data_IF_315832741548
#
_entry.id   IF_315832741548
#
_cell.length_a   1.000
_cell.length_b   1.000
_cell.length_c   1.000
_cell.angle_alpha   90.00
_cell.angle_beta   90.00
_cell.angle_gamma   90.00
#
_symmetry.space_group_name_H-M   'P 1'
#
loop_
_entity.id
_entity.type
_entity.pdbx_description
1 polymer ?
#
# COMPACT_ATOMS: atom_id res chain seq x y z
N UNK A 1 -11.01 6.47 -14.10
CA UNK A 1 -10.20 7.57 -13.31
C UNK A 1 -9.91 7.32 -11.95
N UNK A 2 -8.46 7.22 -11.85
CA UNK A 2 -7.94 6.58 -10.87
C UNK A 2 -7.67 7.77 -9.65
N UNK A 3 -8.18 8.03 -8.65
CA UNK A 3 -7.81 8.66 -7.76
C UNK A 3 -6.71 8.58 -6.92
N UNK A 4 -5.60 9.27 -8.21
CA UNK A 4 -4.03 9.45 -7.69
C UNK A 4 -4.30 10.29 -6.47
N UNK A 5 -3.22 9.41 -5.54
CA UNK A 5 -3.27 10.11 -4.24
C UNK A 5 -2.20 11.19 -4.17
N UNK A 6 -2.72 12.58 -4.25
CA UNK A 6 -1.62 13.34 -3.87
C UNK A 6 -1.74 13.93 -2.81
N UNK A 7 -0.35 13.79 -1.74
CA UNK A 7 0.07 14.46 -0.41
C UNK A 7 0.15 15.71 -0.77
N UNK A 8 0.01 16.43 0.16
CA UNK A 8 0.27 18.10 -0.10
C UNK A 8 1.70 18.27 0.21
N UNK A 9 2.38 19.09 -0.09
CA UNK A 9 3.91 19.70 -0.42
C UNK A 9 4.27 19.07 0.98
N UNK A 10 5.16 18.15 0.13
CA UNK A 10 6.58 18.20 1.11
C UNK A 10 7.27 18.91 1.93
N UNK A 11 7.16 19.38 3.24
CA UNK A 11 8.44 20.44 3.55
C UNK A 11 8.81 19.28 4.52
N UNK A 12 10.08 19.89 4.88
CA UNK A 12 11.11 18.84 5.68
C UNK A 12 11.94 19.74 6.34
N UNK A 13 11.76 19.73 7.94
CA UNK A 13 13.38 20.20 8.76
C UNK A 13 13.98 19.57 9.03
N UNK A 14 15.12 20.11 9.50
CA UNK A 14 16.89 19.16 9.98
C UNK A 14 16.21 18.25 11.46
N UNK A 15 16.49 17.67 11.03
CA UNK A 15 16.86 17.02 12.77
C UNK A 15 17.03 17.72 13.77
N UNK A 16 16.53 17.90 14.69
CA UNK A 16 17.05 18.88 16.16
C UNK A 16 17.78 17.97 17.02
N UNK A 17 19.02 17.95 17.09
CA UNK A 17 19.48 17.49 18.38
C UNK A 17 19.23 17.39 19.38
N UNK A 18 18.46 18.94 20.20
CA UNK A 18 17.75 18.14 21.29
C UNK A 18 17.18 17.60 21.96
N UNK A 19 15.88 16.74 20.79
CA UNK A 19 15.11 16.42 21.01
C UNK A 19 15.08 14.56 21.14
N UNK A 20 16.34 13.82 22.01
CA UNK A 20 16.40 12.40 21.95
C UNK A 20 15.07 11.22 22.08
N UNK A 21 14.07 11.73 22.91
CA UNK A 21 13.19 10.89 22.61
C UNK A 21 12.32 11.01 21.49
N UNK A 22 11.92 11.91 20.83
CA UNK A 22 11.37 12.04 19.64
C UNK A 22 12.45 11.05 18.29
N UNK A 23 13.74 12.08 19.02
CA UNK A 23 14.48 10.79 17.75
C UNK A 23 14.43 9.56 17.76
N UNK A 24 14.65 8.86 19.05
CA UNK A 24 14.75 7.53 19.31
C UNK A 24 12.90 6.58 18.24
N UNK A 25 12.04 7.46 19.01
CA UNK A 25 10.75 6.81 18.31
C UNK A 25 10.52 7.30 17.01
N UNK A 26 11.08 8.31 16.43
CA UNK A 26 10.95 8.52 14.76
C UNK A 26 12.03 7.42 14.04
N UNK A 27 13.19 6.78 14.77
CA UNK A 27 13.87 5.92 14.12
C UNK A 27 13.20 4.62 14.52
N UNK A 28 13.06 4.52 15.66
CA UNK A 28 11.88 2.73 15.44
C UNK A 28 10.90 3.07 14.89
N UNK A 29 10.14 3.76 14.83
CA UNK A 29 8.98 3.79 13.36
C UNK A 29 9.75 3.77 12.10
N UNK A 30 10.60 4.36 11.86
CA UNK A 30 11.27 4.14 10.48
C UNK A 30 11.60 2.71 10.31
N UNK A 31 12.18 2.04 11.58
CA UNK A 31 12.60 0.62 11.56
C UNK A 31 11.47 -0.18 11.10
N UNK A 32 10.64 -0.09 11.84
CA UNK A 32 9.07 -0.71 11.43
C UNK A 32 8.51 -0.89 10.17
N UNK A 33 8.83 0.65 9.73
CA UNK A 33 8.04 1.24 8.34
C UNK A 33 8.42 0.06 6.99
N UNK A 34 10.05 0.16 7.31
CA UNK A 34 10.92 -0.78 6.44
C UNK A 34 10.82 -1.79 6.72
N UNK A 35 10.62 -2.50 7.67
CA UNK A 35 9.90 -4.19 8.00
C UNK A 35 8.69 -4.47 7.10
N UNK A 36 7.64 -3.53 7.07
CA UNK A 36 6.22 -3.27 6.48
C UNK A 36 6.88 -3.23 5.16
N UNK A 37 7.75 -2.65 4.61
CA UNK A 37 7.99 -2.45 3.09
C UNK A 37 8.36 -3.52 2.31
N UNK A 38 9.36 -4.17 3.42
CA UNK A 38 9.82 -5.57 2.60
C UNK A 38 8.37 -6.54 2.95
N UNK A 39 7.68 -6.66 3.93
CA UNK A 39 7.23 -7.68 4.21
C UNK A 39 6.10 -7.53 2.93
N UNK A 40 5.52 -5.94 2.63
CA UNK A 40 3.97 -5.67 1.45
C UNK A 40 4.56 -6.56 0.42
N UNK A 41 6.36 -6.39 0.04
CA UNK A 41 6.97 -6.65 -1.25
C UNK A 41 6.08 -7.80 -1.35
N UNK A 42 6.38 -9.12 -0.32
CA UNK A 42 6.09 -10.71 -0.89
C UNK A 42 4.42 -10.50 -1.40
N UNK A 43 3.68 -10.04 -0.19
CA UNK A 43 2.17 -10.08 -0.37
C UNK A 43 1.55 -9.61 -1.39
N UNK A 44 2.13 -8.25 -1.94
CA UNK A 44 1.96 -7.35 -3.17
C UNK A 44 2.58 -8.74 -4.56
N UNK A 45 3.41 -9.43 -4.44
CA UNK A 45 3.77 -10.38 -5.15
C UNK A 45 2.54 -11.60 -5.94
N UNK A 46 2.10 -12.12 -4.13
CA UNK A 46 1.56 -13.03 -4.32
C UNK A 46 -0.08 -12.20 -4.97
N UNK A 47 -0.85 -11.02 -4.57
CA UNK A 47 -1.88 -10.48 -4.91
C UNK A 47 -1.64 -10.42 -6.19
N UNK A 48 -0.73 -9.91 -6.82
CA UNK A 48 -0.38 -9.54 -8.74
C UNK A 48 -0.90 -11.19 -9.23
N UNK A 49 -0.21 -12.37 -8.86
CA UNK A 49 -0.56 -13.50 -9.33
C UNK A 49 -1.84 -14.10 -9.23
N UNK A 50 -2.37 -13.77 -8.05
CA UNK A 50 -4.20 -13.57 -8.07
C UNK A 50 -4.93 -13.14 -8.80
N UNK A 51 -4.24 -11.54 -8.96
CA UNK A 51 -4.87 -10.96 -10.08
C UNK A 51 -5.10 -11.21 -11.33
N UNK A 52 -3.60 -11.94 -12.09
CA UNK A 52 -3.39 -12.81 -13.15
C UNK A 52 -4.86 -13.71 -13.22
N UNK A 53 -4.78 -14.43 -12.49
CA UNK A 53 -5.35 -15.72 -12.51
C UNK A 53 -6.72 -15.42 -12.85
N UNK A 54 -7.49 -14.49 -11.71
CA UNK A 54 -8.66 -13.74 -12.00
C UNK A 54 -9.11 -13.17 -13.11
N UNK A 55 -7.80 -12.70 -13.77
CA UNK A 55 -8.16 -12.03 -15.19
C UNK A 55 -8.11 -13.12 -16.44
N UNK A 56 -7.24 -14.33 -16.56
CA UNK A 56 -7.13 -15.23 -17.19
C UNK A 56 -8.69 -15.99 -17.36
N UNK A 57 -9.66 -16.11 -16.08
CA UNK A 57 -10.59 -16.56 -16.05
C UNK A 57 -11.77 -15.94 -16.18
N UNK A 58 -11.93 -14.69 -16.37
CA UNK A 58 -12.66 -13.63 -16.50
C UNK A 58 -13.04 -13.38 -18.07
N UNK A 59 -11.34 -13.21 -18.85
CA UNK A 59 -11.10 -13.28 -19.88
C UNK A 59 -12.41 -14.81 -20.87
N UNK A 60 -11.50 -15.63 -20.12
CA UNK A 60 -12.22 -16.92 -21.00
C UNK A 60 -13.80 -17.31 -20.34
N UNK A 61 -14.05 -16.78 -19.59
CA UNK A 61 -15.73 -16.70 -19.23
C UNK A 61 -16.84 -15.72 -19.73
N UNK A 62 -16.13 -14.42 -19.97
CA UNK A 62 -16.76 -13.51 -20.52
C UNK A 62 -18.04 -13.82 -21.40
N UNK A 63 -17.81 -14.51 -21.73
CA UNK A 63 -18.54 -14.57 -23.91
C UNK A 63 -19.74 -15.38 -23.39
N UNK A 64 -19.22 -16.63 -22.46
CA UNK A 64 -20.31 -17.71 -21.68
C UNK A 64 -21.32 -17.70 -20.81
N UNK A 65 -20.86 -16.83 -19.59
CA UNK A 65 -21.83 -16.37 -18.68
C UNK A 65 -22.73 -15.62 -18.57
N UNK A 66 -24.22 -15.83 -18.39
CA UNK A 66 -25.40 -14.90 -18.37
C UNK A 66 -24.67 -14.31 -16.96
N UNK A 67 -25.32 -13.29 -16.26
CA UNK A 67 -25.23 -12.57 -14.80
C UNK A 67 -25.40 -13.46 -13.60
N UNK A 68 -24.49 -14.50 -13.59
CA UNK A 68 -24.60 -15.39 -12.50
C UNK A 68 -24.68 -14.40 -11.30
N UNK A 69 -24.67 -14.97 -10.02
CA UNK A 69 -23.88 -14.35 -8.56
C UNK A 69 -22.54 -14.39 -8.41
N UNK A 70 -22.11 -15.32 -9.04
CA UNK A 70 -20.50 -16.08 -9.10
C UNK A 70 -19.57 -15.18 -10.31
N UNK A 71 -20.35 -15.38 -11.29
CA UNK A 71 -20.02 -13.80 -11.87
C UNK A 71 -19.62 -12.67 -11.28
N UNK A 72 -20.70 -11.96 -10.62
CA UNK A 72 -21.05 -10.84 -10.37
C UNK A 72 -19.80 -10.69 -8.66
N UNK A 73 -19.72 -11.70 -8.12
CA UNK A 73 -18.38 -11.78 -7.30
C UNK A 73 -16.90 -11.60 -7.57
N UNK A 74 -16.94 -12.40 -9.01
CA UNK A 74 -15.45 -12.23 -9.92
C UNK A 74 -15.30 -10.68 -10.27
N UNK A 75 -16.15 -10.32 -10.58
CA UNK A 75 -16.12 -9.07 -11.59
C UNK A 75 -15.75 -8.04 -9.79
N UNK A 76 -16.50 -8.42 -8.54
CA UNK A 76 -16.08 -7.54 -7.63
C UNK A 76 -14.70 -7.94 -7.37
N UNK A 77 -14.34 -9.17 -7.06
CA UNK A 77 -12.64 -8.98 -6.70
C UNK A 77 -11.75 -8.56 -7.21
N UNK A 78 -12.04 -8.69 -8.48
CA UNK A 78 -11.29 -8.20 -10.20
C UNK A 78 -11.24 -6.78 -9.83
N UNK A 79 -12.30 -6.11 -9.84
CA UNK A 79 -12.44 -4.46 -8.84
C UNK A 79 -11.35 -4.48 -7.89
N UNK A 80 -11.48 -4.80 -6.52
CA UNK A 80 -10.66 -4.65 -5.77
C UNK A 80 -9.07 -5.28 -5.53
N UNK A 81 -8.69 -6.05 -6.44
CA UNK A 81 -7.72 -6.25 -6.83
C UNK A 81 -6.91 -5.28 -7.63
N UNK A 82 -7.70 -4.81 -8.65
CA UNK A 82 -6.84 -3.38 -9.27
C UNK A 82 -6.81 -1.89 -8.29
N UNK A 83 -7.99 -1.91 -7.79
CA UNK A 83 -7.93 -1.16 -6.65
C UNK A 83 -6.56 -0.58 -5.38
N UNK A 84 -6.11 -2.18 -5.58
CA UNK A 84 -5.20 -2.32 -4.08
C UNK A 84 -3.88 -2.50 -4.88
N UNK A 85 -3.88 -2.88 -6.02
CA UNK A 85 -2.33 -2.40 -7.23
C UNK A 85 -2.09 -0.81 -7.26
N UNK A 86 -3.01 -0.63 -7.67
CA UNK A 86 -3.31 0.74 -8.31
C UNK A 86 -2.71 2.14 -6.87
N UNK A 87 -2.68 1.24 -5.85
CA UNK A 87 -2.22 2.18 -4.58
C UNK A 87 -0.47 2.07 -4.60
N UNK A 88 -0.01 0.88 -5.80
CA UNK A 88 1.39 1.11 -5.19
C UNK A 88 1.83 1.00 -3.69
N UNK A 89 1.63 -0.40 -3.13
CA UNK A 89 1.59 0.08 -1.46
C UNK A 89 3.09 -0.27 -0.92
N UNK A 90 4.08 -0.81 -1.62
CA UNK A 90 5.77 -0.91 -1.45
C UNK A 90 6.67 0.67 -1.88
N UNK A 91 6.04 0.91 -3.33
CA UNK A 91 6.16 2.07 -3.89
C UNK A 91 6.04 3.44 -2.55
N UNK A 92 4.74 3.79 -2.18
CA UNK A 92 4.11 4.14 -1.14
C UNK A 92 4.76 4.34 -0.47
N UNK A 93 4.98 2.96 0.34
CA UNK A 93 5.98 2.91 1.93
C UNK A 93 7.65 3.49 1.82
N UNK A 94 7.55 3.15 0.58
CA UNK A 94 9.13 3.61 0.46
C UNK A 94 9.23 5.25 0.08
N UNK A 95 8.16 5.73 -0.60
CA UNK A 95 8.00 7.43 -0.70
C UNK A 95 8.13 7.98 0.12
N UNK A 96 6.89 7.18 1.34
CA UNK A 96 6.99 8.14 2.24
C UNK A 96 8.39 7.75 3.63
N UNK A 97 9.09 6.91 3.24
CA UNK A 97 10.58 7.32 3.79
C UNK A 97 11.28 7.47 2.91
N UNK A 98 11.46 8.26 2.21
CA UNK A 98 12.33 9.15 1.47
C UNK A 98 12.03 10.31 2.19
N UNK A 99 10.80 10.66 2.73
CA UNK A 99 10.06 12.29 3.34
C UNK A 99 11.07 12.20 4.37
N UNK A 100 12.19 11.41 5.29
CA UNK A 100 12.86 11.62 5.99
C UNK A 100 13.96 11.92 5.68
N UNK A 101 14.82 12.05 4.41
CA UNK A 101 15.94 12.08 3.81
C UNK A 101 16.11 13.45 3.49
N UNK A 102 17.31 13.67 2.98
CA UNK A 102 17.42 14.78 2.26
C UNK A 102 17.20 14.56 0.44
N UNK A 103 16.29 15.66 0.14
CA UNK A 103 16.02 15.58 -1.46
C UNK A 103 16.88 15.14 -2.14
N UNK A 104 16.58 14.23 -3.09
CA UNK A 104 17.20 13.93 -4.26
C UNK A 104 17.90 12.39 -3.48
N UNK A 105 17.79 12.34 -2.66
CA UNK A 105 18.04 10.63 -1.78
C UNK A 105 16.99 9.41 -2.42
N UNK A 106 17.64 8.44 -2.77
CA UNK A 106 16.98 7.13 -3.42
C UNK A 106 16.84 6.11 -2.73
N UNK A 107 15.91 5.09 -2.93
CA UNK A 107 15.79 4.14 -2.35
C UNK A 107 16.84 2.99 -1.80
N UNK A 108 17.87 3.11 -2.48
CA UNK A 108 18.96 2.27 -2.49
C UNK A 108 20.07 3.57 -0.94
N UNK A 109 19.52 4.29 -1.15
CA UNK A 109 20.57 5.39 0.29
C UNK A 109 19.68 5.43 1.58
N UNK A 110 18.32 4.52 1.31
CA UNK A 110 17.56 4.60 2.58
C UNK A 110 18.36 3.57 4.04
N UNK A 111 19.54 2.97 3.22
CA UNK A 111 20.07 1.97 4.85
C UNK A 111 21.06 3.99 5.49
N UNK A 112 20.79 4.61 5.15
CA UNK A 112 22.07 5.94 5.90
C UNK A 112 21.08 6.23 7.17
N UNK A 113 21.51 7.36 7.84
CA UNK A 113 20.47 7.87 9.36
C UNK A 113 19.79 8.41 8.55
N UNK A 114 18.67 9.05 8.76
CA UNK A 114 17.71 9.84 8.87
C UNK A 114 17.98 11.64 9.33
N UNK A 115 17.89 12.57 8.54
CA UNK A 115 18.45 13.90 8.79
C UNK A 115 17.56 14.52 8.87
N UNK A 116 16.06 14.11 8.32
CA UNK A 116 14.97 15.09 7.96
C UNK A 116 13.89 14.74 8.37
N UNK A 117 12.50 15.42 9.38
CA UNK A 117 11.43 15.46 9.63
C UNK A 117 10.45 15.82 8.67
N UNK A 118 9.68 15.32 8.18
CA UNK A 118 8.79 15.56 7.35
C UNK A 118 7.17 16.63 7.78
N UNK A 119 6.34 17.40 7.00
CA UNK A 119 5.64 18.48 7.90
C UNK A 119 5.01 17.37 8.30
N UNK A 120 3.51 18.05 9.08
CA UNK A 120 2.71 17.32 10.21
C UNK A 120 1.48 16.62 9.26
N UNK A 121 1.08 17.43 8.16
CA UNK A 121 0.28 17.66 7.35
C UNK A 121 0.69 16.85 5.92
N UNK A 122 1.94 16.53 5.71
CA UNK A 122 2.52 15.34 4.92
C UNK A 122 2.05 13.81 5.32
N UNK A 123 3.01 13.77 7.11
CA UNK A 123 2.71 12.51 7.39
C UNK A 123 1.19 12.22 8.04
N UNK A 124 0.39 13.02 7.72
CA UNK A 124 -0.91 12.98 8.74
C UNK A 124 -2.03 12.61 7.11
N UNK A 125 -1.42 12.89 6.25
CA UNK A 125 -2.19 12.96 4.28
C UNK A 125 -1.94 11.27 4.41
N UNK A 126 -0.41 11.22 4.67
CA UNK A 126 -0.29 9.26 4.32
C UNK A 126 -0.70 8.46 5.10
N UNK A 127 -0.63 9.25 6.67
CA UNK A 127 -1.07 8.09 7.89
C UNK A 127 -2.68 7.76 7.10
N UNK A 128 -3.56 8.71 6.83
CA UNK A 128 -4.97 8.13 6.53
C UNK A 128 -4.86 7.97 4.80
N UNK A 129 -4.06 7.80 3.95
CA UNK A 129 -3.62 6.95 2.65
C UNK A 129 -3.51 5.11 3.05
N UNK A 130 -2.54 5.02 4.39
CA UNK A 130 -2.26 3.77 4.71
C UNK A 130 -3.44 2.99 5.11
N UNK A 131 -3.95 4.18 6.09
CA UNK A 131 -5.84 3.45 6.93
C UNK A 131 -6.96 3.13 5.95
N UNK A 132 -6.81 3.57 4.49
CA UNK A 132 -7.36 3.55 3.25
C UNK A 132 -7.25 2.16 2.69
N UNK A 133 -5.98 2.11 2.18
CA UNK A 133 -5.42 0.80 2.09
C UNK A 133 -5.60 -0.58 2.52
N UNK A 134 -5.14 -0.23 4.38
CA UNK A 134 -5.48 -1.34 4.75
C UNK A 134 -7.46 -1.44 5.33
N UNK A 135 -7.75 -0.76 4.90
CA UNK A 135 -9.33 -0.98 4.89
C UNK A 135 -9.71 -1.83 3.69
N UNK A 136 -9.04 -1.12 2.63
CA UNK A 136 -8.91 -2.36 1.22
C UNK A 136 -8.58 -4.05 1.15
N UNK A 137 -7.71 -3.67 1.82
CA UNK A 137 -6.92 -5.61 2.20
C UNK A 137 -7.87 -6.00 2.80
N UNK A 138 -8.69 -5.58 3.49
CA UNK A 138 -9.89 -6.16 4.95
C UNK A 138 -10.91 -6.62 4.18
N UNK A 139 -11.11 -5.56 2.73
CA UNK A 139 -12.49 -5.90 1.51
C UNK A 139 -11.96 -7.37 1.20
N UNK A 140 -10.70 -7.29 0.71
CA UNK A 140 -10.12 -7.98 -0.49
C UNK A 140 -10.00 -9.35 0.45
N UNK A 141 -9.89 -9.77 1.58
CA UNK A 141 -10.26 -10.38 2.45
C UNK A 141 -11.31 -11.27 3.11
N UNK A 142 -12.28 -10.47 3.31
CA UNK A 142 -13.39 -10.67 3.45
C UNK A 142 -14.34 -11.52 1.86
N UNK A 143 -13.81 -10.58 0.97
CA UNK A 143 -14.32 -11.42 -0.54
C UNK A 143 -14.04 -12.42 -0.79
N UNK A 144 -12.66 -12.74 -0.09
CA UNK A 144 -12.05 -14.51 -0.71
C UNK A 144 -13.12 -15.21 0.05
N UNK A 145 -12.97 -14.81 1.66
CA UNK A 145 -13.51 -15.55 2.34
C UNK A 145 -14.62 -16.09 2.21
N UNK A 146 -15.67 -14.97 1.87
CA UNK A 146 -17.06 -15.39 1.11
C UNK A 146 -16.78 -16.24 -0.40
N UNK A 147 -15.90 -16.52 -0.68
CA UNK A 147 -16.22 -17.53 -2.13
C UNK A 147 -15.39 -19.00 -1.56
N UNK A 148 -14.72 -18.70 -0.61
CA UNK A 148 -14.11 -20.36 0.10
C UNK A 148 -14.98 -20.99 0.40
N UNK A 149 -15.56 -20.33 1.45
CA UNK A 149 -17.36 -20.02 2.70
C UNK A 149 -17.96 -21.10 1.83
N UNK A 150 -18.37 -21.29 0.36
CA UNK A 150 -19.43 -21.98 -0.47
C UNK A 150 -18.85 -23.10 -1.21
N UNK A 151 -17.62 -23.60 -0.74
CA UNK A 151 -17.56 -25.06 -1.09
C UNK A 151 -17.36 -26.01 -0.57
N UNK A 152 -18.19 -25.80 0.71
CA UNK A 152 -18.01 -26.70 1.97
C UNK A 152 -19.68 -26.72 1.83
#
# INVERSE_FOLDING_TARGET
MSRQFCPPKLVQTPKSEGDGSINDTTHSSLKALRRASKQAGSVVNVMNEDMRILERIFYKSNNSQRPTMAWKKLKHMRRLYWRLHECELVNFLDTLRLAFYPAGTTVKQLKLAWTHIPSFSYTEACLKRLILICLLVTKVRSAESAVLARRV
#
